data_IF_891708430934
#
_entry.id   IF_891708430934
#
_cell.length_a   1.000
_cell.length_b   1.000
_cell.length_c   1.000
_cell.angle_alpha   90.00
_cell.angle_beta   90.00
_cell.angle_gamma   90.00
#
_symmetry.space_group_name_H-M   'P 1'
#
loop_
_entity.id
_entity.type
_entity.pdbx_description
1 polymer ?
#
# COMPACT_ATOMS: atom_id res chain seq x y z
N UNK A 1 -27.60 32.66 -6.72
CA UNK A 1 -27.97 31.60 -7.02
C UNK A 1 -26.73 30.43 -7.37
N UNK A 2 -26.33 29.32 -6.44
CA UNK A 2 -25.20 29.09 -6.38
C UNK A 2 -25.77 27.76 -6.80
N UNK A 3 -24.97 26.94 -8.74
CA UNK A 3 -25.26 25.97 -8.99
C UNK A 3 -24.62 24.70 -8.13
N UNK A 4 -25.43 24.16 -7.44
CA UNK A 4 -24.75 22.80 -6.81
C UNK A 4 -24.83 21.84 -7.80
N UNK A 5 -23.54 21.28 -7.81
CA UNK A 5 -22.85 20.50 -8.15
C UNK A 5 -23.94 19.41 -7.93
N UNK A 6 -24.59 18.28 -8.83
CA UNK A 6 -25.52 17.46 -9.06
C UNK A 6 -25.03 16.23 -9.31
N UNK A 7 -24.84 15.03 -9.23
CA UNK A 7 -24.93 13.95 -9.98
C UNK A 7 -25.93 13.04 -9.80
N UNK A 8 -26.19 12.71 -11.15
CA UNK A 8 -27.43 11.60 -11.16
C UNK A 8 -26.90 10.10 -11.31
N UNK A 9 -25.81 9.61 -11.70
CA UNK A 9 -25.29 8.29 -12.05
C UNK A 9 -23.75 8.50 -11.33
N UNK A 10 -22.92 7.35 -11.08
CA UNK A 10 -21.46 6.99 -11.08
C UNK A 10 -20.62 7.57 -12.09
N UNK A 11 -21.65 7.12 -13.15
CA UNK A 11 -20.71 7.67 -14.63
C UNK A 11 -20.70 8.92 -14.76
N UNK A 12 -21.70 9.85 -14.36
CA UNK A 12 -21.49 11.24 -14.00
C UNK A 12 -20.36 11.88 -13.26
N UNK A 13 -20.53 11.21 -12.22
CA UNK A 13 -19.12 11.34 -11.05
C UNK A 13 -17.56 11.14 -11.61
N UNK A 14 -17.46 9.81 -12.60
CA UNK A 14 -16.07 9.80 -12.84
C UNK A 14 -15.68 10.28 -14.11
N UNK A 15 -16.88 11.04 -14.89
CA UNK A 15 -16.75 11.88 -16.37
C UNK A 15 -17.70 13.10 -15.99
N UNK A 16 -16.74 13.67 -14.72
CA UNK A 16 -17.29 15.24 -14.16
C UNK A 16 -16.92 16.64 -15.21
N UNK A 17 -16.55 16.12 -16.89
CA UNK A 17 -15.99 16.77 -17.27
C UNK A 17 -14.48 17.66 -17.12
N UNK A 18 -14.62 19.01 -17.48
CA UNK A 18 -13.26 19.92 -17.46
C UNK A 18 -12.46 19.66 -15.43
N UNK A 19 -14.12 19.26 -14.43
CA UNK A 19 -13.36 19.22 -13.17
C UNK A 19 -12.07 17.88 -12.93
N UNK A 20 -12.56 16.79 -13.32
CA UNK A 20 -12.63 15.95 -13.35
C UNK A 20 -10.99 15.49 -12.70
N UNK A 21 -10.27 16.08 -14.02
CA UNK A 21 -8.89 15.96 -13.71
C UNK A 21 -7.87 16.14 -12.84
N UNK A 22 -8.66 17.21 -11.67
CA UNK A 22 -8.03 18.12 -10.97
C UNK A 22 -8.62 16.97 -9.59
N UNK A 23 -9.86 16.50 -9.35
CA UNK A 23 -9.94 15.74 -8.09
C UNK A 23 -9.54 14.42 -8.62
N UNK A 24 -9.38 13.74 -9.70
CA UNK A 24 -8.71 12.13 -9.90
C UNK A 24 -7.26 12.30 -9.67
N UNK A 25 -6.64 13.77 -9.60
CA UNK A 25 -5.26 14.02 -9.38
C UNK A 25 -5.03 13.97 -8.14
N UNK A 26 -5.61 13.91 -7.17
CA UNK A 26 -5.26 14.55 -5.64
C UNK A 26 -5.42 13.31 -5.31
N UNK A 27 -6.45 12.73 -5.59
CA UNK A 27 -6.93 10.88 -5.57
C UNK A 27 -6.01 9.87 -5.72
N UNK A 28 -5.50 9.87 -6.72
CA UNK A 28 -4.11 9.38 -7.57
C UNK A 28 -3.19 9.65 -6.59
N UNK A 29 -3.09 10.70 -5.86
CA UNK A 29 -1.31 11.00 -4.79
C UNK A 29 -1.96 10.43 -3.80
N UNK A 30 -2.68 10.30 -3.13
CA UNK A 30 -3.48 9.94 -2.16
C UNK A 30 -3.15 8.21 -2.02
N UNK A 31 -3.78 7.81 -3.23
CA UNK A 31 -3.71 6.39 -3.33
C UNK A 31 -1.84 5.76 -3.30
N UNK A 32 -1.65 6.46 -4.59
CA UNK A 32 -0.19 6.76 -3.85
C UNK A 32 1.16 6.92 -2.26
N UNK A 33 0.21 7.55 -1.66
CA UNK A 33 0.72 7.59 -0.89
C UNK A 33 0.25 6.23 0.44
N UNK A 34 -1.01 5.83 0.38
CA UNK A 34 -1.22 4.84 0.85
C UNK A 34 -0.78 3.59 0.18
N UNK A 35 -0.25 3.32 -0.75
CA UNK A 35 -0.07 2.39 -1.47
C UNK A 35 1.64 2.26 -0.62
N UNK A 36 2.73 3.51 -0.73
CA UNK A 36 3.88 3.46 -0.31
C UNK A 36 3.63 2.94 1.44
N UNK A 37 2.30 3.39 2.37
CA UNK A 37 2.64 2.92 3.73
C UNK A 37 2.74 1.61 3.95
N UNK A 38 1.32 1.09 2.75
CA UNK A 38 1.46 -0.23 2.67
C UNK A 38 2.41 -1.37 2.46
N UNK A 39 3.34 -0.75 1.40
CA UNK A 39 3.86 -1.40 0.75
C UNK A 39 5.82 -1.82 1.25
N UNK A 40 6.20 -0.10 1.91
CA UNK A 40 6.92 -0.62 2.56
C UNK A 40 7.19 -1.30 4.11
N UNK A 41 6.30 -1.92 4.96
CA UNK A 41 6.37 -2.44 5.89
C UNK A 41 6.35 -3.98 5.24
N UNK A 42 5.55 -4.51 3.92
CA UNK A 42 5.47 -5.53 3.49
C UNK A 42 6.82 -6.06 3.44
N UNK A 43 7.80 -5.08 2.46
CA UNK A 43 9.26 -5.48 2.05
C UNK A 43 9.91 -5.74 3.35
N UNK A 44 9.37 -4.25 4.39
CA UNK A 44 10.32 -4.90 5.69
C UNK A 44 10.00 -5.95 6.90
N UNK A 45 9.22 -6.59 6.33
CA UNK A 45 8.43 -7.94 6.87
C UNK A 45 9.41 -9.22 6.82
N UNK A 46 9.86 -8.63 5.35
CA UNK A 46 10.18 -10.04 4.34
C UNK A 46 11.92 -10.49 5.08
N UNK A 47 12.31 -9.63 5.17
CA UNK A 47 13.74 -8.89 5.48
C UNK A 47 14.09 -9.43 6.45
N UNK A 48 12.82 -9.11 7.75
CA UNK A 48 13.35 -9.90 9.33
C UNK A 48 12.96 -11.36 9.23
N UNK A 49 11.89 -11.65 8.24
CA UNK A 49 11.15 -13.05 8.65
C UNK A 49 12.99 -13.92 7.98
N UNK A 50 13.39 -13.82 6.98
CA UNK A 50 14.41 -13.92 6.20
C UNK A 50 15.62 -14.07 7.29
N UNK A 51 16.05 -12.78 7.77
CA UNK A 51 17.22 -12.78 8.85
C UNK A 51 17.01 -13.66 10.19
N UNK A 52 15.75 -13.80 10.98
CA UNK A 52 15.23 -15.49 11.63
C UNK A 52 15.79 -16.40 11.45
N UNK A 53 14.75 -16.81 10.44
CA UNK A 53 15.25 -18.21 9.31
C UNK A 53 16.60 -18.62 9.60
N UNK A 54 17.53 -17.49 9.13
CA UNK A 54 18.53 -18.25 8.91
C UNK A 54 19.42 -18.28 10.38
N UNK A 55 19.01 -17.42 11.28
CA UNK A 55 19.59 -17.92 12.73
C UNK A 55 19.14 -18.78 13.54
N UNK A 56 17.96 -19.07 13.24
CA UNK A 56 17.11 -20.34 13.92
C UNK A 56 18.28 -21.47 13.25
N UNK A 57 18.74 -21.50 12.04
CA UNK A 57 19.38 -22.64 11.89
C UNK A 57 20.92 -23.28 11.95
N UNK A 58 21.22 -21.59 12.35
CA UNK A 58 22.50 -21.72 13.03
C UNK A 58 22.91 -22.41 14.44
N UNK A 59 21.48 -22.08 15.44
CA UNK A 59 21.04 -22.51 16.85
C UNK A 59 21.28 -24.03 16.55
N UNK A 60 20.34 -24.58 16.12
CA UNK A 60 20.01 -26.49 15.85
C UNK A 60 21.08 -27.53 15.35
N UNK A 61 22.04 -26.31 14.60
CA UNK A 61 23.21 -27.09 14.30
C UNK A 61 24.24 -27.45 15.49
N UNK A 62 24.27 -26.28 16.26
CA UNK A 62 25.02 -26.24 17.38
C UNK A 62 24.82 -27.11 18.47
N UNK A 63 23.73 -27.17 18.94
CA UNK A 63 23.12 -27.94 19.77
C UNK A 63 22.85 -29.82 19.59
N UNK A 64 22.96 -30.12 18.01
CA UNK A 64 23.17 -31.80 17.64
C UNK A 64 24.73 -32.16 17.64
N UNK A 65 26.12 -30.88 18.02
CA UNK A 65 27.00 -31.53 17.35
C UNK A 65 27.89 -31.80 18.80
N UNK A 66 26.80 -31.63 20.17
CA UNK A 66 27.28 -31.33 21.85
C UNK A 66 26.21 -32.64 22.36
N UNK A 67 25.70 -33.31 21.75
CA UNK A 67 24.93 -34.88 21.77
C UNK A 67 25.82 -36.10 20.85
#
# INVERSE_FOLDING_TARGET
>A
MVQAIQFSSFKEFFDMGGYAFNVWSVYLIFAIFIAINIILPIIRREKIIKELKRRASFEETETDSVD
#
